data_IF_082294555032
#
_entry.id   IF_082294555032
#
_cell.length_a   1.000
_cell.length_b   1.000
_cell.length_c   1.000
_cell.angle_alpha   90.00
_cell.angle_beta   90.00
_cell.angle_gamma   90.00
#
_symmetry.space_group_name_H-M   'P 1'
#
loop_
_entity.id
_entity.type
_entity.pdbx_description
1 polymer ?
#
# COMPACT_ATOMS: atom_id res chain seq x y z
N UNK A 1 9.07 14.64 -2.85
CA UNK A 1 7.57 14.01 -2.32
C UNK A 1 7.61 13.04 -3.41
N UNK A 2 7.26 11.68 -2.75
CA UNK A 2 6.57 10.66 -3.14
C UNK A 2 5.41 10.15 -3.21
N UNK A 3 4.73 9.63 -4.60
CA UNK A 3 3.44 9.10 -4.03
C UNK A 3 2.82 7.69 -4.79
N UNK A 4 2.24 7.20 -3.60
CA UNK A 4 2.16 5.33 -4.34
C UNK A 4 -0.05 5.12 -4.06
N UNK A 5 0.04 4.55 -4.58
CA UNK A 5 -1.48 3.56 -4.78
C UNK A 5 -1.09 2.31 -4.25
N UNK A 6 -1.42 1.83 -2.78
CA UNK A 6 -1.10 0.51 -2.53
C UNK A 6 -2.07 -0.17 -2.11
N UNK A 7 -2.13 -1.44 -2.97
CA UNK A 7 -3.28 -2.63 -2.32
C UNK A 7 -3.24 -3.40 -1.89
N UNK A 8 -3.71 -4.56 -1.04
CA UNK A 8 -3.28 -5.51 -0.15
C UNK A 8 -4.16 -6.47 -1.19
N UNK A 9 -3.71 -7.61 -2.13
CA UNK A 9 -4.06 -8.56 -3.11
C UNK A 9 -4.52 -9.57 -1.82
N UNK A 10 -6.15 -10.38 -2.61
CA UNK A 10 -5.79 -11.60 -1.89
C UNK A 10 -4.23 -12.52 -2.20
N UNK A 11 -4.17 -13.72 -1.27
CA UNK A 11 -3.07 -14.10 -1.11
C UNK A 11 -3.02 -15.37 -2.28
N UNK A 12 -3.81 -15.78 -3.22
CA UNK A 12 -3.48 -16.72 -4.28
C UNK A 12 -3.43 -15.81 -5.60
N UNK A 13 -4.21 -14.54 -5.29
CA UNK A 13 -3.87 -14.11 -6.66
C UNK A 13 -2.17 -13.27 -6.80
N UNK A 14 -1.95 -12.97 -5.60
CA UNK A 14 -0.51 -12.52 -4.91
C UNK A 14 0.45 -13.26 -5.17
N UNK A 15 0.42 -14.79 -4.68
CA UNK A 15 0.94 -16.05 -4.90
C UNK A 15 1.08 -16.18 -6.63
N UNK A 16 0.20 -16.15 -7.60
CA UNK A 16 -0.03 -16.42 -9.04
C UNK A 16 0.76 -15.69 -9.80
N UNK A 17 0.74 -14.07 -9.04
CA UNK A 17 0.99 -13.23 -9.87
C UNK A 17 2.46 -12.63 -9.56
N UNK A 18 3.46 -13.10 -8.30
CA UNK A 18 4.02 -12.60 -7.80
C UNK A 18 5.63 -12.38 -8.49
N UNK A 19 5.99 -12.73 -9.95
CA UNK A 19 6.89 -12.66 -11.24
C UNK A 19 5.85 -11.98 -11.72
N UNK A 20 4.76 -11.76 -11.79
CA UNK A 20 4.02 -11.23 -13.80
C UNK A 20 3.19 -9.77 -13.31
N UNK A 21 3.54 -8.79 -12.00
CA UNK A 21 3.02 -8.13 -11.43
C UNK A 21 2.33 -7.07 -12.32
N UNK A 22 3.28 -6.68 -13.68
CA UNK A 22 2.83 -5.69 -14.70
C UNK A 22 1.42 -6.09 -14.94
N UNK A 23 0.62 -7.61 -14.93
CA UNK A 23 -0.65 -7.59 -15.29
C UNK A 23 -1.44 -6.89 -14.21
N UNK A 24 -1.22 -6.93 -13.37
CA UNK A 24 -2.17 -6.39 -12.11
C UNK A 24 -1.87 -5.20 -12.37
N UNK A 25 -1.16 -4.75 -12.92
CA UNK A 25 -0.64 -3.17 -12.23
C UNK A 25 -1.30 -2.68 -13.60
N UNK A 26 -1.25 -3.03 -14.88
CA UNK A 26 -2.12 -2.73 -16.40
C UNK A 26 -3.65 -2.97 -15.76
N UNK A 27 -4.54 -3.77 -15.02
CA UNK A 27 -5.64 -3.81 -14.67
C UNK A 27 -5.94 -2.38 -13.43
N UNK A 28 -5.00 -2.44 -13.16
CA UNK A 28 -5.34 -1.29 -11.62
C UNK A 28 -5.12 0.15 -12.67
N UNK A 29 -4.65 0.11 -13.23
CA UNK A 29 -3.83 1.72 -14.55
C UNK A 29 -5.73 1.60 -15.29
N UNK A 30 -5.56 0.68 -15.77
CA UNK A 30 -6.85 0.57 -16.73
C UNK A 30 -8.31 0.86 -16.42
N UNK A 31 -8.41 0.23 -14.53
CA UNK A 31 -9.52 0.42 -13.46
C UNK A 31 -9.42 2.04 -13.71
N UNK A 32 -8.01 2.73 -13.04
CA UNK A 32 -7.82 3.96 -13.06
C UNK A 32 -8.66 5.22 -14.51
N UNK A 33 -7.87 4.72 -15.04
CA UNK A 33 -8.62 5.70 -16.64
C UNK A 33 -10.19 5.29 -17.66
N UNK A 34 -9.91 3.91 -17.31
CA UNK A 34 -11.17 3.45 -18.29
C UNK A 34 -12.24 4.34 -18.20
N UNK A 35 -13.37 4.36 -19.48
CA UNK A 35 -14.62 5.05 -19.48
C UNK A 35 -15.51 3.71 -19.67
N UNK A 36 -17.03 4.31 -19.45
CA UNK A 36 -18.12 2.94 -19.68
C UNK A 36 -18.40 2.51 -20.57
N UNK A 37 -18.08 1.61 -20.70
CA UNK A 37 -18.74 0.36 -20.31
C UNK A 37 -17.54 -0.68 -19.48
N UNK A 38 -15.97 -0.52 -20.33
CA UNK A 38 -15.27 -1.06 -19.33
C UNK A 38 -14.87 -0.53 -18.01
N UNK A 39 -14.98 0.44 -17.59
CA UNK A 39 -14.87 0.55 -16.03
C UNK A 39 -15.78 -0.12 -15.15
N UNK A 40 -17.19 -0.58 -15.39
CA UNK A 40 -17.71 -1.25 -14.81
C UNK A 40 -16.84 -3.07 -14.26
N UNK A 41 -16.26 -3.51 -15.67
CA UNK A 41 -15.67 -4.62 -15.91
C UNK A 41 -14.51 -4.67 -14.91
N UNK A 42 -13.88 -3.98 -15.17
CA UNK A 42 -11.96 -3.52 -14.76
C UNK A 42 -13.00 -3.73 -13.00
N UNK A 43 -13.63 -2.47 -12.80
CA UNK A 43 -14.20 -2.78 -11.10
C UNK A 43 -14.22 -4.24 -10.67
N UNK A 44 -14.98 -4.46 -11.32
CA UNK A 44 -15.38 -6.08 -10.52
C UNK A 44 -14.03 -6.94 -10.56
N UNK A 45 -12.85 -6.75 -11.41
CA UNK A 45 -11.87 -7.62 -11.42
C UNK A 45 -10.94 -6.81 -10.33
N UNK A 46 -10.95 -5.70 -10.29
CA UNK A 46 -10.16 -4.95 -9.03
C UNK A 46 -10.77 -5.61 -7.57
N UNK A 47 -12.09 -5.57 -7.75
CA UNK A 47 -12.48 -5.91 -6.18
C UNK A 47 -12.52 -7.28 -6.21
N UNK A 48 -12.24 -8.06 -7.00
CA UNK A 48 -11.98 -9.83 -7.13
C UNK A 48 -10.78 -10.29 -6.56
N UNK A 49 -9.62 -9.28 -7.26
CA UNK A 49 -8.05 -9.35 -6.64
C UNK A 49 -7.73 -8.61 -5.68
N UNK A 50 -8.51 -7.85 -5.14
CA UNK A 50 -7.82 -7.11 -3.48
C UNK A 50 -8.70 -7.69 -2.47
N UNK A 51 -8.29 -7.03 -1.80
CA UNK A 51 -8.71 -7.31 -0.05
C UNK A 51 -9.31 -6.00 0.45
N UNK A 52 -10.37 -6.00 0.83
CA UNK A 52 -10.59 -4.70 2.22
C UNK A 52 -9.95 -4.38 2.85
N UNK A 53 -9.87 -2.80 3.89
CA UNK A 53 -8.99 -2.38 4.53
C UNK A 53 -9.16 -2.19 5.65
N UNK A 54 -8.87 -2.73 6.56
CA UNK A 54 -9.22 -2.42 8.40
C UNK A 54 -8.75 -1.27 8.69
N UNK A 55 -9.29 0.30 9.06
CA UNK A 55 -8.33 1.07 9.64
C UNK A 55 -8.10 0.72 10.92
N UNK A 56 -8.54 -0.20 11.24
CA UNK A 56 -8.07 -0.57 12.58
C UNK A 56 -7.00 -1.53 13.05
N UNK A 57 -7.05 -2.37 11.48
CA UNK A 57 -5.74 -3.05 11.57
C UNK A 57 -4.06 -2.49 11.18
N UNK A 58 -5.14 -1.48 10.32
CA UNK A 58 -3.46 -0.75 9.64
C UNK A 58 -3.22 0.40 11.18
N UNK A 59 -4.20 0.76 11.51
CA UNK A 59 -3.14 1.97 12.72
C UNK A 59 -2.98 1.17 13.82
N UNK A 60 -3.30 0.09 14.46
CA UNK A 60 -2.46 -1.19 15.15
C UNK A 60 -1.36 -1.61 14.42
N UNK A 61 -0.85 -1.67 13.94
CA UNK A 61 0.45 -2.18 12.82
C UNK A 61 1.07 -1.01 13.09
N UNK A 62 0.74 0.01 11.76
CA UNK A 62 1.47 1.41 12.17
C UNK A 62 2.06 1.92 13.65
N UNK A 63 1.06 1.99 14.71
CA UNK A 63 1.74 2.30 15.81
C UNK A 63 2.36 1.04 16.71
N UNK A 64 2.39 -0.05 16.13
CA UNK A 64 3.47 -1.20 16.49
C UNK A 64 4.75 -0.91 15.79
N UNK A 65 5.02 -0.61 14.63
CA UNK A 65 6.03 -0.09 14.00
C UNK A 65 6.49 1.15 14.49
N UNK A 66 6.00 2.08 14.56
CA UNK A 66 6.12 3.44 14.86
C UNK A 66 6.42 4.21 16.06
N UNK A 67 6.59 2.57 17.42
CA UNK A 67 6.49 2.88 18.89
C UNK A 67 5.28 3.91 19.39
N UNK A 68 3.68 4.02 18.63
CA UNK A 68 3.02 4.72 18.87
C UNK A 68 3.17 6.01 18.45
N UNK A 69 4.11 6.53 17.59
CA UNK A 69 4.10 8.34 16.81
C UNK A 69 2.97 7.74 15.46
N UNK A 70 1.93 7.72 15.68
CA UNK A 70 1.42 7.82 14.57
C UNK A 70 -0.33 8.36 14.65
N UNK A 71 -0.27 9.67 14.26
CA UNK A 71 -1.04 10.56 14.39
C UNK A 71 -2.47 10.02 13.66
N UNK A 72 -3.67 10.40 14.46
CA UNK A 72 -4.56 9.79 12.82
C UNK A 72 -5.70 11.30 12.82
N UNK A 73 -6.57 11.04 11.48
CA UNK A 73 -7.80 12.30 11.23
C UNK A 73 -8.48 11.04 10.83
N UNK A 74 -9.63 10.84 11.90
CA UNK A 74 -10.89 9.99 11.36
C UNK A 74 -12.03 10.36 10.15
N UNK A 75 -12.10 11.74 10.48
CA UNK A 75 -12.79 12.12 9.52
C UNK A 75 -12.54 11.90 8.23
N UNK A 76 -10.97 11.97 7.65
CA UNK A 76 -10.40 11.66 6.47
C UNK A 76 -9.64 10.28 6.61
N UNK A 77 -10.73 9.56 7.40
CA UNK A 77 -9.91 8.45 7.43
C UNK A 77 -8.41 7.90 7.12
N UNK A 78 -7.06 9.30 7.77
CA UNK A 78 -6.49 8.89 7.14
C UNK A 78 -4.73 8.82 8.35
N UNK A 79 -4.04 8.62 8.16
CA UNK A 79 -3.00 8.53 9.41
C UNK A 79 -1.68 9.43 8.79
N UNK A 80 -1.48 10.48 9.56
CA UNK A 80 -0.20 11.11 9.63
C UNK A 80 1.11 10.67 10.43
N UNK A 81 2.06 10.80 9.76
CA UNK A 81 3.59 10.32 10.05
C UNK A 81 4.53 11.19 10.07
N UNK A 82 5.16 11.05 11.08
CA UNK A 82 6.07 12.19 11.11
C UNK A 82 7.37 11.16 11.72
N UNK A 83 9.10 11.75 10.83
CA UNK A 83 9.83 11.17 11.21
C UNK A 83 10.54 12.24 12.21
N UNK A 84 12.23 11.91 13.02
CA UNK A 84 12.81 12.92 13.92
C UNK A 84 13.38 14.16 13.05
N UNK A 85 13.31 13.91 11.60
CA UNK A 85 13.72 15.46 10.90
C UNK A 85 12.60 15.65 10.34
N UNK A 86 11.68 16.07 11.09
CA UNK A 86 10.49 16.92 10.80
C UNK A 86 9.55 16.57 9.46
N UNK A 87 10.11 15.27 8.62
CA UNK A 87 9.76 15.14 7.18
C UNK A 87 8.36 14.22 7.62
N UNK A 88 7.37 14.42 6.75
CA UNK A 88 5.89 13.95 7.24
C UNK A 88 5.35 13.00 6.24
N UNK A 89 4.47 12.13 6.21
CA UNK A 89 3.80 11.46 5.23
C UNK A 89 2.42 11.29 5.79
N UNK A 90 1.44 11.23 4.71
CA UNK A 90 0.29 10.80 5.00
C UNK A 90 -0.01 9.53 4.10
N UNK A 91 -1.17 8.77 4.95
CA UNK A 91 -1.46 7.36 4.66
C UNK A 91 -3.07 7.57 4.51
N UNK A 92 -4.05 7.81 3.53
CA UNK A 92 -5.26 7.92 3.13
C UNK A 92 -6.06 6.48 2.98
N UNK A 93 -6.51 6.34 3.96
CA UNK A 93 -7.48 4.83 3.66
C UNK A 93 -8.62 4.84 2.92
N UNK A 94 -8.53 4.16 1.80
CA UNK A 94 -9.54 3.71 0.83
C UNK A 94 -10.41 2.21 1.33
N UNK A 95 -11.43 1.80 0.61
CA UNK A 95 -11.92 0.41 1.21
C UNK A 95 -11.31 -0.51 0.57
N UNK A 96 -10.68 -0.08 -0.51
CA UNK A 96 -9.16 -1.18 -1.27
C UNK A 96 -8.27 -0.90 -1.80
N UNK A 97 -7.94 -0.12 -1.21
CA UNK A 97 -6.31 0.76 -1.30
C UNK A 97 -6.00 1.89 -0.26
N UNK A 98 -4.65 2.30 -0.27
CA UNK A 98 -4.56 3.16 0.29
C UNK A 98 -3.79 4.49 -0.52
N UNK A 99 -3.73 5.79 -0.31
CA UNK A 99 -2.79 6.46 -1.28
C UNK A 99 -1.67 6.53 0.32
N UNK A 100 -0.61 6.84 -0.38
CA UNK A 100 0.77 7.37 0.40
C UNK A 100 1.06 8.52 -0.42
N UNK A 101 1.55 9.59 0.47
CA UNK A 101 2.10 10.91 0.28
C UNK A 101 2.94 10.80 1.08
N UNK A 102 4.70 11.18 0.21
CA UNK A 102 5.36 11.24 1.68
C UNK A 102 6.20 12.29 1.36
N UNK A 103 7.15 13.13 2.38
CA UNK A 103 8.19 13.89 1.69
C UNK A 103 8.92 13.57 1.21
N UNK A 104 9.47 12.33 1.70
CA UNK A 104 10.97 11.55 1.32
C UNK A 104 10.59 9.88 1.00
N UNK A 105 11.37 9.56 0.05
CA UNK A 105 11.57 8.22 -0.23
C UNK A 105 11.67 6.80 1.30
N UNK A 106 12.86 7.54 1.76
CA UNK A 106 13.27 6.79 3.14
C UNK A 106 11.84 6.57 4.00
N UNK A 107 10.92 7.79 4.53
CA UNK A 107 9.80 7.61 4.72
C UNK A 107 8.93 6.78 4.42
N UNK A 108 8.82 7.08 3.15
CA UNK A 108 7.62 6.22 2.27
C UNK A 108 7.88 4.55 2.00
N UNK A 109 9.33 3.94 2.44
CA UNK A 109 10.16 3.17 2.57
C UNK A 109 9.59 2.33 3.26
N UNK A 110 10.22 2.98 4.90
CA UNK A 110 9.66 2.77 6.26
C UNK A 110 7.80 2.57 6.85
N UNK A 111 7.36 3.41 6.15
CA UNK A 111 5.90 2.86 5.95
C UNK A 111 5.44 1.38 5.22
N UNK A 112 6.01 1.41 3.96
CA UNK A 112 6.19 0.23 3.25
C UNK A 112 6.69 -1.41 4.18
N UNK A 113 7.20 -0.81 4.70
CA UNK A 113 7.95 -1.83 5.63
C UNK A 113 7.04 -2.37 6.76
N UNK A 114 6.26 -1.60 7.47
CA UNK A 114 5.83 -1.22 8.64
C UNK A 114 4.39 -1.78 8.19
N UNK A 115 3.77 -1.88 6.64
CA UNK A 115 2.81 -2.66 5.88
C UNK A 115 3.29 -3.84 5.74
N UNK A 116 4.12 -4.32 5.21
CA UNK A 116 4.73 -5.78 4.64
C UNK A 116 4.72 -6.34 5.93
N UNK A 117 4.64 -6.03 6.74
CA UNK A 117 4.68 -6.73 8.86
C UNK A 117 2.78 -7.28 8.89
N UNK A 118 1.97 -6.57 8.31
CA UNK A 118 0.87 -6.56 8.40
C UNK A 118 0.43 -7.77 7.15
N UNK A 119 0.88 -7.75 5.90
CA UNK A 119 0.80 -8.91 5.20
C UNK A 119 2.13 -8.98 3.76
N UNK A 120 2.17 -9.45 3.37
CA UNK A 120 3.08 -9.75 2.43
C UNK A 120 2.84 -9.43 1.00
N UNK A 121 1.64 -9.19 1.01
CA UNK A 121 0.71 -8.64 -0.43
C UNK A 121 0.34 -7.55 -0.32
N UNK A 122 1.22 -6.75 -0.06
CA UNK A 122 0.41 -5.36 -0.52
C UNK A 122 1.62 -5.42 -1.67
N UNK A 123 1.18 -4.61 -2.98
CA UNK A 123 1.51 -4.55 -3.98
C UNK A 123 1.08 -2.63 -3.69
N UNK A 124 2.43 -2.16 -3.69
CA UNK A 124 2.64 -0.61 -4.16
C UNK A 124 2.98 -0.42 -5.65
N UNK A 125 2.52 0.88 -6.00
CA UNK A 125 2.41 1.46 -7.30
C UNK A 125 2.65 2.99 -7.24
N UNK A 126 3.43 3.37 -8.25
CA UNK A 126 3.64 4.82 -8.60
C UNK A 126 2.11 5.58 -8.83
N UNK A 127 1.81 6.52 -8.01
CA UNK A 127 0.79 7.49 -8.85
C UNK A 127 0.47 7.59 -10.19
N UNK A 128 1.57 7.84 -11.13
CA UNK A 128 1.69 7.76 -12.50
C UNK A 128 1.90 6.31 -12.98
N UNK A 129 2.08 5.02 -12.57
CA UNK A 129 1.95 3.79 -12.53
C UNK A 129 3.61 4.00 -13.29
N UNK A 130 4.25 4.49 -13.16
CA UNK A 130 5.69 4.76 -13.75
C UNK A 130 6.85 2.98 -13.29
N UNK A 131 6.29 3.11 -12.15
CA UNK A 131 6.97 1.76 -10.94
C UNK A 131 6.10 1.44 -9.95
N UNK A 132 6.16 0.32 -9.84
CA UNK A 132 6.05 -0.68 -8.90
C UNK A 132 6.79 -1.71 -8.27
N UNK A 133 6.29 -1.99 -7.12
CA UNK A 133 6.87 -2.83 -6.25
C UNK A 133 6.09 -3.71 -5.31
N UNK A 134 6.26 -4.73 -4.97
CA UNK A 134 6.12 -5.74 -3.50
C UNK A 134 6.69 -5.25 -2.44
N UNK A 135 5.59 -4.87 -1.34
CA UNK A 135 5.86 -4.45 -0.18
C UNK A 135 6.88 -5.59 0.87
N UNK A 136 7.78 -5.56 1.01
CA UNK A 136 8.85 -6.43 1.78
C UNK A 136 8.95 -6.12 2.77
N UNK A 137 8.59 -7.33 3.88
CA UNK A 137 9.68 -6.83 5.86
C UNK A 137 11.03 -7.11 5.59
N UNK A 138 11.43 -6.25 6.00
CA UNK A 138 12.73 -6.67 6.39
C UNK A 138 13.43 -7.72 6.38
N UNK A 139 14.65 -8.22 5.78
CA UNK A 139 14.94 -9.87 6.22
C UNK A 139 16.07 -9.56 7.42
N UNK A 140 14.85 -10.09 8.36
CA UNK A 140 15.65 -10.73 9.50
C UNK A 140 17.28 -10.96 8.91
N UNK A 141 18.47 -10.36 9.72
CA UNK A 141 19.25 -11.02 8.89
C UNK A 141 19.56 -12.80 9.56
N UNK A 142 19.52 -14.11 8.61
CA UNK A 142 20.27 -14.84 9.80
C UNK A 142 21.51 -14.80 10.60
N UNK A 143 20.92 -14.96 11.62
CA UNK A 143 22.46 -15.02 12.39
C UNK A 143 22.65 -16.20 12.30
N UNK A 144 23.50 -16.53 11.05
CA UNK A 144 24.10 -17.86 10.98
C UNK A 144 24.93 -17.49 12.65
N UNK A 145 24.75 -18.71 12.94
CA UNK A 145 25.31 -19.85 14.31
C UNK A 145 26.26 -20.52 13.69
#
# INVERSE_FOLDING_TARGET
MVRYWIYLLNDDVASHYRHRAEKIVELLREHQYAKAPLKAICRKQVEFITERLSFSRLELGLKQYFAGRVDKNLERNMFVLQNDAGKEALLVVQKRRLLLVADSAPLAADIGRALARLSPTFLAVDADFVDYYWLSAPRQGRKFA
#
